data_IF_828683192853
#
_entry.id   IF_828683192853
#
_cell.length_a   1.000
_cell.length_b   1.000
_cell.length_c   1.000
_cell.angle_alpha   90.00
_cell.angle_beta   90.00
_cell.angle_gamma   90.00
#
_symmetry.space_group_name_H-M   'P 1'
#
loop_
_entity.id
_entity.type
_entity.pdbx_description
1 polymer ?
#
# COMPACT_ATOMS: atom_id res chain seq x y z
N UNK A 1 15.28 4.03 -0.46
CA UNK A 1 15.34 5.27 -0.83
C UNK A 1 13.54 5.52 -0.15
N UNK A 2 13.60 5.71 1.28
CA UNK A 2 12.60 6.35 2.16
C UNK A 2 12.05 7.51 1.94
N UNK A 3 11.36 8.14 1.75
CA UNK A 3 11.19 9.41 1.80
C UNK A 3 10.65 9.44 3.47
N UNK A 4 11.58 10.77 3.93
CA UNK A 4 11.22 11.24 5.67
C UNK A 4 9.40 11.96 5.59
N UNK A 5 9.33 10.82 6.32
CA UNK A 5 8.02 11.29 6.73
C UNK A 5 8.02 11.81 8.64
N UNK A 6 8.97 12.52 8.32
CA UNK A 6 9.87 12.93 9.73
C UNK A 6 10.12 14.75 9.72
N UNK A 7 9.28 15.30 8.73
CA UNK A 7 9.50 16.87 8.56
C UNK A 7 8.31 17.59 9.43
N UNK A 8 7.28 16.88 8.80
CA UNK A 8 5.68 17.34 9.95
C UNK A 8 5.13 16.37 10.76
N UNK A 9 5.31 17.21 12.37
CA UNK A 9 4.29 16.63 13.13
C UNK A 9 3.26 17.28 12.66
N UNK A 10 2.60 16.99 11.48
CA UNK A 10 1.08 17.70 11.27
C UNK A 10 0.37 16.51 12.33
N UNK A 11 0.35 17.11 13.41
CA UNK A 11 -0.68 16.73 14.44
C UNK A 11 -2.13 16.74 13.37
N UNK A 12 -2.03 15.48 12.46
CA UNK A 12 -3.61 15.27 12.47
C UNK A 12 -3.67 14.62 13.17
N UNK A 13 -4.81 15.60 14.25
CA UNK A 13 -5.29 15.61 15.60
C UNK A 13 -6.45 14.04 15.30
N UNK A 14 -6.08 12.88 14.71
CA UNK A 14 -6.89 11.89 14.72
C UNK A 14 -6.13 10.72 14.53
N UNK A 15 -6.23 9.73 14.95
CA UNK A 15 -5.84 8.39 15.44
C UNK A 15 -4.95 7.96 13.59
N UNK A 16 -4.43 8.29 12.98
CA UNK A 16 -4.07 7.85 11.54
C UNK A 16 -2.80 6.63 11.92
N UNK A 17 -2.64 6.03 13.07
CA UNK A 17 -1.76 4.80 13.57
C UNK A 17 -2.56 3.41 12.70
N UNK A 18 -3.95 3.22 12.51
CA UNK A 18 -4.66 2.56 12.15
C UNK A 18 -4.81 2.50 10.69
N UNK A 19 -4.48 3.65 9.84
CA UNK A 19 -3.87 4.15 8.41
C UNK A 19 -3.04 3.84 7.89
N UNK A 20 -1.71 4.20 8.89
CA UNK A 20 -0.18 3.57 8.84
C UNK A 20 -0.24 2.01 8.90
N UNK A 21 -0.88 1.32 9.44
CA UNK A 21 -0.38 0.34 9.71
C UNK A 21 -1.13 -0.72 8.70
N UNK A 22 -1.90 -0.35 8.14
CA UNK A 22 -3.31 -0.97 6.91
C UNK A 22 -1.71 -0.78 5.87
N UNK A 23 -1.17 0.72 5.34
CA UNK A 23 -0.49 0.83 4.39
C UNK A 23 1.09 0.13 4.70
N UNK A 24 1.27 -0.45 5.83
CA UNK A 24 2.34 -0.84 6.77
C UNK A 24 2.36 -2.41 5.87
N UNK A 25 1.20 -2.82 6.51
CA UNK A 25 1.00 -3.98 6.58
C UNK A 25 0.37 -4.82 4.49
N UNK A 26 0.23 -3.77 4.16
CA UNK A 26 0.07 -3.97 2.97
C UNK A 26 0.76 -4.26 1.97
N UNK A 27 1.52 -3.58 1.93
CA UNK A 27 3.30 -3.13 1.18
C UNK A 27 4.11 -4.05 1.81
N UNK A 28 4.08 -4.53 3.39
CA UNK A 28 4.76 -6.13 3.11
C UNK A 28 4.33 -7.01 2.39
N UNK A 29 2.83 -7.21 2.39
CA UNK A 29 2.63 -8.19 1.63
C UNK A 29 2.66 -8.07 0.10
N UNK A 30 2.70 -6.94 -0.15
CA UNK A 30 3.00 -7.02 -1.81
C UNK A 30 4.76 -7.13 -2.03
N UNK A 31 5.13 -7.32 -1.26
CA UNK A 31 6.64 -7.13 -0.96
C UNK A 31 7.00 -8.54 -0.62
N UNK A 32 6.01 -9.70 -0.41
CA UNK A 32 6.76 -11.16 -0.25
C UNK A 32 5.54 -11.56 -1.02
N UNK A 33 4.32 -11.04 -1.86
CA UNK A 33 3.79 -11.82 -2.93
C UNK A 33 5.12 -11.67 -4.09
N UNK A 34 5.18 -10.44 -4.42
CA UNK A 34 6.57 -10.25 -5.45
C UNK A 34 7.77 -11.69 -4.98
N UNK A 35 8.10 -11.50 -4.07
CA UNK A 35 9.10 -12.20 -3.86
C UNK A 35 9.03 -13.79 -4.61
N UNK A 36 7.72 -13.90 -3.94
CA UNK A 36 7.45 -15.65 -3.78
C UNK A 36 7.33 -15.79 -5.52
N UNK A 37 6.39 -14.80 -6.29
CA UNK A 37 6.13 -14.65 -7.90
C UNK A 37 7.91 -14.72 -8.38
N UNK A 38 8.47 -14.34 -7.54
CA UNK A 38 9.88 -14.08 -8.30
C UNK A 38 10.98 -15.89 -8.40
N UNK A 39 10.27 -16.16 -7.32
CA UNK A 39 10.88 -17.67 -6.69
C UNK A 39 10.49 -19.05 -7.80
N UNK A 40 8.54 -18.72 -7.72
CA UNK A 40 8.33 -19.42 -8.84
C UNK A 40 8.76 -19.17 -10.47
N UNK A 41 8.84 -18.21 -10.79
CA UNK A 41 9.23 -17.77 -11.98
C UNK A 41 10.47 -18.25 -12.15
N UNK A 42 11.50 -18.03 -11.35
CA UNK A 42 12.83 -18.54 -11.19
C UNK A 42 12.58 -20.18 -11.43
N UNK A 43 11.66 -20.90 -11.19
CA UNK A 43 11.57 -22.33 -10.60
C UNK A 43 10.92 -22.62 -12.12
N UNK A 44 9.95 -21.80 -12.81
CA UNK A 44 9.20 -22.48 -13.84
C UNK A 44 10.17 -21.84 -15.07
N UNK A 45 11.13 -21.62 -14.51
CA UNK A 45 12.37 -21.30 -15.79
C UNK A 45 13.36 -22.48 -16.23
N UNK A 46 13.39 -23.17 -15.16
CA UNK A 46 13.89 -24.49 -14.75
C UNK A 46 12.90 -25.16 -15.24
N UNK A 47 11.62 -25.57 -14.58
CA UNK A 47 10.92 -26.66 -15.45
C UNK A 47 9.13 -25.76 -15.55
N UNK A 48 9.32 -25.71 -17.18
CA UNK A 48 8.63 -24.89 -17.76
C UNK A 48 7.01 -25.28 -17.99
N UNK A 49 6.76 -27.38 -17.92
CA UNK A 49 5.70 -27.72 -18.15
C UNK A 49 5.42 -28.37 -16.36
N UNK A 50 5.44 -27.38 -15.59
CA UNK A 50 5.42 -27.81 -14.05
C UNK A 50 3.89 -26.91 -13.92
N UNK A 51 2.82 -27.64 -14.03
CA UNK A 51 1.75 -27.41 -13.57
C UNK A 51 1.27 -26.80 -12.19
N UNK A 52 2.03 -27.38 -11.38
CA UNK A 52 1.81 -27.16 -9.83
C UNK A 52 2.18 -26.11 -9.87
N UNK A 53 3.50 -25.58 -10.19
CA UNK A 53 3.86 -24.19 -9.90
C UNK A 53 3.06 -22.88 -10.85
N UNK A 54 2.98 -23.25 -12.08
CA UNK A 54 1.86 -22.26 -12.79
C UNK A 54 0.36 -22.42 -12.03
N UNK A 55 -0.12 -23.04 -11.31
CA UNK A 55 -1.18 -23.01 -10.20
C UNK A 55 -0.53 -22.15 -9.14
N UNK A 56 0.40 -22.32 -8.53
CA UNK A 56 0.64 -21.43 -7.40
C UNK A 56 1.28 -19.98 -7.83
N UNK A 57 2.01 -20.00 -8.83
CA UNK A 57 2.07 -18.36 -9.74
C UNK A 57 0.51 -18.17 -9.76
N UNK A 58 -0.59 -18.24 -10.25
CA UNK A 58 -2.01 -18.26 -10.36
C UNK A 58 -2.62 -17.65 -9.04
N UNK A 59 -2.40 -17.92 -8.02
CA UNK A 59 -2.30 -17.89 -6.83
C UNK A 59 -1.69 -16.97 -6.14
N UNK A 60 -0.60 -16.71 -6.30
CA UNK A 60 0.10 -15.74 -5.83
C UNK A 60 -0.62 -14.22 -6.80
N UNK A 61 -0.54 -14.11 -7.95
CA UNK A 61 -0.99 -13.15 -8.52
C UNK A 61 -2.81 -12.90 -8.15
N UNK A 62 -3.29 -13.91 -7.62
CA UNK A 62 -4.57 -13.56 -7.30
C UNK A 62 -4.08 -12.24 -5.93
N UNK A 63 -3.53 -13.30 -5.03
CA UNK A 63 -2.97 -12.81 -3.90
C UNK A 63 -2.85 -10.74 -3.92
N UNK A 64 -2.15 -11.27 -4.49
CA UNK A 64 -1.15 -9.57 -5.24
C UNK A 64 -2.73 -8.58 -5.92
N UNK A 65 -3.49 -9.10 -7.18
CA UNK A 65 -4.98 -8.24 -6.92
C UNK A 65 -5.54 -7.95 -5.60
N UNK A 66 -5.49 -8.78 -4.75
CA UNK A 66 -6.21 -8.52 -3.58
C UNK A 66 -5.50 -7.84 -2.80
N UNK A 67 -4.35 -7.99 -2.79
CA UNK A 67 -3.55 -6.67 -1.93
C UNK A 67 -3.56 -5.31 -2.43
N UNK A 68 -3.64 -5.34 -4.16
CA UNK A 68 -3.92 -3.68 -4.62
C UNK A 68 -4.76 -3.42 -4.51
N UNK A 69 -5.74 -3.69 -4.35
CA UNK A 69 -7.37 -3.78 -4.23
C UNK A 69 -7.77 -2.77 -2.78
N UNK A 70 -6.57 -3.79 -1.59
CA UNK A 70 -6.68 -3.50 -0.37
C UNK A 70 -5.75 -2.24 0.05
N UNK A 71 -5.04 -2.01 -0.89
CA UNK A 71 -4.18 -0.68 -0.82
C UNK A 71 -4.97 0.90 -1.68
N UNK A 72 -5.34 0.42 -2.76
CA UNK A 72 -6.24 1.17 -3.36
C UNK A 72 -7.72 1.62 -2.05
N UNK A 73 -8.38 0.85 -1.57
CA UNK A 73 -9.25 0.97 -0.63
C UNK A 73 -8.81 1.73 0.49
N UNK A 74 -7.40 1.23 1.14
CA UNK A 74 -7.07 2.29 2.50
C UNK A 74 -6.33 3.66 1.81
N UNK A 75 -5.97 3.97 0.82
CA UNK A 75 -5.80 4.97 -0.37
C UNK A 75 -7.02 5.74 -0.12
N UNK A 76 -8.07 5.64 -0.28
CA UNK A 76 -9.40 6.06 -0.68
C UNK A 76 -9.95 6.46 0.95
N UNK A 77 -9.85 5.90 1.99
CA UNK A 77 -10.12 6.00 3.10
C UNK A 77 -8.95 6.58 3.93
N UNK A 78 -7.97 7.21 3.42
CA UNK A 78 -6.86 8.23 3.75
C UNK A 78 -7.20 9.36 3.39
N UNK A 79 -7.33 9.36 1.99
CA UNK A 79 -7.76 10.48 1.66
C UNK A 79 -9.12 11.58 1.82
N UNK A 80 -10.41 10.47 2.28
CA UNK A 80 -11.32 10.89 2.52
C UNK A 80 -11.57 11.38 4.24
N UNK A 81 -10.24 10.67 5.05
CA UNK A 81 -10.17 11.05 6.04
C UNK A 81 -9.34 12.56 6.77
N UNK A 82 -8.19 12.58 5.05
CA UNK A 82 -7.86 14.04 5.22
C UNK A 82 -8.53 14.83 5.11
N UNK A 83 -9.55 15.00 4.03
CA UNK A 83 -10.69 15.54 3.56
C UNK A 83 -11.61 15.86 4.55
N UNK A 84 -12.20 14.90 5.11
CA UNK A 84 -13.06 15.36 6.40
C UNK A 84 -12.30 15.82 7.38
N UNK A 85 -10.96 16.03 7.98
CA UNK A 85 -10.19 17.12 8.54
C UNK A 85 -10.19 18.26 8.05
N UNK A 86 -10.00 18.69 7.05
CA UNK A 86 -9.36 19.31 6.38
C UNK A 86 -10.79 20.23 6.34
N UNK A 87 -12.13 19.73 6.29
CA UNK A 87 -13.28 20.67 6.23
C UNK A 87 -14.02 20.34 7.55
N UNK A 88 -13.29 19.63 8.69
CA UNK A 88 -13.40 20.07 10.29
C UNK A 88 -13.04 20.90 10.73
N UNK A 89 -11.42 21.50 9.93
CA UNK A 89 -10.78 22.67 10.46
C UNK A 89 -9.44 21.70 11.10
N UNK A 90 -9.34 20.80 11.08
CA UNK A 90 -8.29 20.23 11.67
C UNK A 90 -6.82 20.33 11.59
N UNK A 91 -7.04 20.77 9.98
CA UNK A 91 -5.53 20.35 9.59
C UNK A 91 -5.88 22.48 8.16
N UNK A 92 -4.87 22.70 8.58
CA UNK A 92 -4.73 24.09 7.37
C UNK A 92 -4.31 23.61 6.39
N UNK A 93 -4.86 24.55 5.56
CA UNK A 93 -4.26 24.48 3.84
C UNK A 93 -3.29 24.05 3.03
N UNK A 94 -2.24 24.31 4.02
CA UNK A 94 -0.83 24.00 3.98
C UNK A 94 -0.48 22.61 4.13
N UNK A 95 -1.08 21.73 5.05
CA UNK A 95 -0.66 20.99 5.27
C UNK A 95 -1.84 20.11 4.57
N UNK A 96 -3.33 20.43 4.05
CA UNK A 96 -3.72 19.56 3.23
C UNK A 96 -3.08 19.78 1.20
N UNK A 97 -2.50 21.22 1.24
CA UNK A 97 -1.47 20.83 -0.02
C UNK A 97 -0.14 20.42 0.04
N UNK A 98 0.03 20.00 0.90
CA UNK A 98 1.50 18.88 1.49
C UNK A 98 0.90 17.28 1.13
N UNK A 99 -0.24 16.91 1.47
CA UNK A 99 -0.79 15.93 1.35
C UNK A 99 -1.09 15.67 0.12
N UNK A 100 -1.62 16.42 -0.89
CA UNK A 100 -1.79 16.42 -2.50
C UNK A 100 -0.32 16.14 -3.18
N UNK A 101 0.59 16.94 -2.88
CA UNK A 101 2.03 16.33 -3.35
C UNK A 101 2.78 15.32 -3.16
N UNK A 102 2.19 14.62 -1.74
CA UNK A 102 2.77 13.45 -1.22
C UNK A 102 2.43 12.22 -2.04
N UNK A 103 0.68 12.55 -2.71
CA UNK A 103 0.06 11.34 -3.48
C UNK A 103 0.06 11.57 -4.86
N UNK A 104 0.69 12.39 -5.55
CA UNK A 104 0.89 12.40 -7.05
C UNK A 104 2.32 11.90 -7.36
#
# INVERSE_FOLDING_TARGET
MAGNIKGIKIGIVGDTQPLQNALKKVNSASIEAAKELKSIDKALKFDTGNVTLLAQKQEVLQKQVSITKEKLETLRQAQAQVEAQFKSGDIGADQYRAFQREVV
#
